data_IF_903931254919
#
_entry.id   IF_903931254919
#
_cell.length_a   1.000
_cell.length_b   1.000
_cell.length_c   1.000
_cell.angle_alpha   90.00
_cell.angle_beta   90.00
_cell.angle_gamma   90.00
#
_symmetry.space_group_name_H-M   'P 1'
#
loop_
_entity.id
_entity.type
_entity.pdbx_description
1 polymer ?
#
# COMPACT_ATOMS: atom_id res chain seq x y z
N UNK A 1 -0.50 -2.53 -19.62
CA UNK A 1 -1.29 -2.96 -19.37
C UNK A 1 -1.15 -2.55 -17.87
N UNK A 2 -3.01 -2.23 -17.37
CA UNK A 2 -3.11 -1.94 -16.10
C UNK A 2 -3.55 -3.26 -15.18
N UNK A 3 -2.41 -3.47 -14.24
CA UNK A 3 -2.65 -4.60 -13.26
C UNK A 3 -2.77 -3.74 -11.68
N UNK A 4 -4.46 -4.37 -10.93
CA UNK A 4 -4.67 -4.08 -10.02
C UNK A 4 -4.17 -4.12 -8.46
N UNK A 5 -3.71 -3.44 -7.72
CA UNK A 5 -3.16 -4.36 -6.70
C UNK A 5 -3.95 -3.45 -5.04
N UNK A 6 -4.12 -4.22 -4.55
CA UNK A 6 -5.12 -3.29 -3.25
C UNK A 6 -4.35 -3.63 -1.90
N UNK A 7 -3.80 -2.53 -0.83
CA UNK A 7 -3.46 -3.07 0.16
C UNK A 7 -4.75 -2.39 1.39
N UNK A 8 -4.44 -3.02 2.18
CA UNK A 8 -5.41 -2.31 3.52
C UNK A 8 -3.90 -2.34 4.54
N UNK A 9 -4.32 -1.31 5.27
CA UNK A 9 -3.70 -0.79 6.60
C UNK A 9 -4.72 -0.03 7.88
N UNK A 10 -4.70 -1.55 8.52
CA UNK A 10 -5.76 -0.97 9.71
C UNK A 10 -4.82 -0.21 10.29
N UNK A 11 -4.39 1.20 11.39
CA UNK A 11 -3.84 2.03 11.60
C UNK A 11 -4.48 1.97 13.18
N UNK A 12 -3.84 1.77 14.39
CA UNK A 12 -4.34 2.35 15.60
C UNK A 12 -4.92 3.35 15.61
N UNK A 13 -6.15 3.18 16.89
CA UNK A 13 -6.91 4.61 16.58
C UNK A 13 -6.68 5.98 16.86
N UNK A 14 -4.98 5.75 17.57
CA UNK A 14 -4.28 7.16 18.13
C UNK A 14 -3.54 7.69 16.75
N UNK A 15 -3.01 6.68 15.79
CA UNK A 15 -1.91 6.72 14.92
C UNK A 15 -2.78 7.33 13.39
N UNK A 16 -3.83 7.55 13.61
CA UNK A 16 -4.73 7.87 12.21
C UNK A 16 -3.75 9.13 11.58
N UNK A 17 -3.84 9.99 12.02
CA UNK A 17 -3.07 11.00 11.50
C UNK A 17 -1.40 10.92 11.29
N UNK A 18 -0.60 10.26 11.80
CA UNK A 18 0.42 9.65 11.60
C UNK A 18 0.60 9.11 10.42
N UNK A 19 -0.62 7.89 10.03
CA UNK A 19 -0.11 7.26 8.92
C UNK A 19 -0.58 8.40 7.81
N UNK A 20 -1.38 9.11 7.89
CA UNK A 20 -1.60 10.12 6.89
C UNK A 20 -0.66 11.24 6.50
N UNK A 21 0.62 11.26 7.65
CA UNK A 21 1.79 12.08 6.97
C UNK A 21 2.55 11.01 6.90
N UNK A 22 2.97 9.45 6.83
CA UNK A 22 3.58 8.63 6.20
C UNK A 22 3.32 8.36 4.59
N UNK A 23 1.87 8.77 4.62
CA UNK A 23 1.57 8.03 2.96
C UNK A 23 2.04 9.57 2.39
N UNK A 24 1.99 10.90 2.83
CA UNK A 24 1.97 11.94 2.06
C UNK A 24 3.25 11.75 1.33
N UNK A 25 4.31 11.34 2.28
CA UNK A 25 5.51 11.11 1.78
C UNK A 25 6.34 10.63 1.21
N UNK A 26 5.68 9.21 1.65
CA UNK A 26 6.01 7.75 0.87
C UNK A 26 5.26 7.44 -0.35
N UNK A 27 4.15 8.13 -0.47
CA UNK A 27 3.60 7.78 -1.42
C UNK A 27 4.09 8.50 -2.52
N UNK A 28 4.65 9.85 -3.06
CA UNK A 28 6.14 10.12 -4.06
C UNK A 28 6.51 9.56 -4.23
N UNK A 29 7.34 8.73 -3.50
CA UNK A 29 8.46 7.89 -3.71
C UNK A 29 7.74 6.63 -4.42
N UNK A 30 6.94 6.25 -4.10
CA UNK A 30 5.85 5.42 -4.97
C UNK A 30 5.67 5.60 -5.77
N UNK A 31 4.91 6.63 -6.20
CA UNK A 31 4.34 7.24 -7.63
C UNK A 31 5.48 7.50 -8.65
N UNK A 32 6.55 7.63 -8.47
CA UNK A 32 7.55 7.52 -8.93
C UNK A 32 8.43 6.29 -9.84
N UNK A 33 8.29 5.44 -8.85
CA UNK A 33 8.69 4.41 -8.95
C UNK A 33 8.26 3.19 -10.11
N UNK A 34 9.26 2.49 -10.94
CA UNK A 34 9.36 1.93 -12.33
C UNK A 34 8.27 1.22 -12.04
N UNK A 35 7.43 1.43 -13.26
CA UNK A 35 6.09 0.66 -13.19
C UNK A 35 5.14 1.17 -12.52
N UNK A 36 5.04 1.66 -11.76
CA UNK A 36 3.88 2.63 -11.23
C UNK A 36 3.28 3.48 -11.90
N UNK A 37 1.81 3.22 -11.94
CA UNK A 37 1.13 4.11 -13.13
C UNK A 37 0.14 5.04 -12.36
N UNK A 38 0.18 4.41 -10.75
CA UNK A 38 -1.16 5.72 -9.90
C UNK A 38 -1.43 4.84 -8.69
N UNK A 39 -1.78 5.78 -7.76
CA UNK A 39 -2.35 4.89 -6.47
C UNK A 39 -3.07 5.83 -5.77
N UNK A 40 -4.42 5.35 -5.54
CA UNK A 40 -5.49 5.72 -4.89
C UNK A 40 -5.06 5.80 -3.34
N UNK A 41 -6.06 6.59 -2.52
CA UNK A 41 -6.08 6.54 -0.97
C UNK A 41 -7.03 6.75 -0.69
N UNK A 42 -7.77 5.66 0.50
CA UNK A 42 -9.45 5.46 0.85
C UNK A 42 -9.16 5.31 2.37
N UNK A 43 -10.09 6.02 3.01
CA UNK A 43 -10.15 5.72 4.44
C UNK A 43 -11.76 5.66 4.76
N UNK A 44 -11.38 4.71 5.76
CA UNK A 44 -13.01 4.39 6.34
C UNK A 44 -12.37 4.72 7.21
N UNK A 45 -13.13 4.94 8.16
CA UNK A 45 -13.10 5.69 9.96
C UNK A 45 -13.82 4.28 10.35
N UNK A 46 -14.92 3.86 10.34
CA UNK A 46 -15.67 3.13 11.31
C UNK A 46 -14.20 1.60 11.92
N UNK A 47 -13.84 0.93 10.71
CA UNK A 47 -12.66 -0.04 10.82
C UNK A 47 -11.24 0.70 11.14
N UNK A 48 -11.09 2.14 10.98
CA UNK A 48 -9.87 2.83 10.99
C UNK A 48 -8.73 2.21 9.77
N UNK A 49 -8.96 2.13 8.88
CA UNK A 49 -8.48 0.86 7.70
C UNK A 49 -8.22 2.59 6.66
N UNK A 50 -6.67 2.47 6.33
CA UNK A 50 -6.92 2.62 4.51
C UNK A 50 -6.69 1.92 3.88
N UNK A 51 -7.27 1.92 3.27
CA UNK A 51 -7.09 0.73 1.20
C UNK A 51 -5.95 2.16 0.56
N UNK A 52 -5.38 1.50 -0.31
CA UNK A 52 -4.29 1.83 -1.02
C UNK A 52 -4.91 1.01 -2.56
N UNK A 53 -5.30 1.44 -3.42
CA UNK A 53 -5.52 0.78 -4.77
C UNK A 53 -4.80 1.35 -6.06
N UNK A 54 -3.96 0.45 -6.42
CA UNK A 54 -2.99 0.55 -7.01
C UNK A 54 -2.44 0.42 -8.48
N UNK A 55 -2.41 0.83 -9.45
CA UNK A 55 -2.39 0.58 -10.42
C UNK A 55 -0.87 0.59 -11.65
N UNK A 56 -0.17 -0.95 -11.79
CA UNK A 56 1.12 -0.87 -11.81
C UNK A 56 1.05 -1.85 -13.92
N UNK A 57 2.23 -1.58 -14.32
CA UNK A 57 2.08 -1.65 -15.14
C UNK A 57 2.48 -3.36 -15.56
N UNK A 58 2.91 -4.09 -14.41
CA UNK A 58 3.38 -5.34 -14.23
C UNK A 58 3.16 -5.58 -12.58
N UNK A 59 2.22 -7.40 -12.56
CA UNK A 59 2.91 -7.41 -11.01
C UNK A 59 4.32 -7.95 -10.50
N UNK A 60 5.19 -8.44 -11.83
CA UNK A 60 6.46 -8.11 -11.29
C UNK A 60 6.88 -7.51 -10.84
N UNK A 61 6.82 -5.66 -11.51
CA UNK A 61 7.02 -4.45 -11.01
C UNK A 61 6.43 -3.83 -9.83
N UNK A 62 5.60 -4.50 -9.39
CA UNK A 62 4.88 -4.51 -8.12
C UNK A 62 5.66 -4.92 -7.27
N UNK A 63 5.93 -6.61 -7.18
CA UNK A 63 6.82 -7.41 -6.29
C UNK A 63 8.28 -6.85 -5.90
N UNK A 64 9.11 -6.35 -7.12
CA UNK A 64 10.17 -5.34 -6.86
C UNK A 64 10.13 -4.66 -6.15
N UNK A 65 8.81 -3.43 -6.57
CA UNK A 65 8.96 -2.43 -5.14
C UNK A 65 8.86 -2.57 -4.44
N UNK A 66 7.84 -4.05 -3.71
CA UNK A 66 7.52 -4.70 -2.39
C UNK A 66 8.34 -4.80 -1.85
N UNK A 67 9.37 -5.97 -2.27
CA UNK A 67 10.56 -6.02 -1.56
C UNK A 67 11.84 -5.06 -1.37
N UNK A 68 11.70 -4.05 -2.25
CA UNK A 68 12.62 -2.87 -1.73
C UNK A 68 11.91 -2.28 -0.81
N UNK A 69 10.41 -1.68 -0.92
CA UNK A 69 10.15 -1.38 1.10
C UNK A 69 10.38 -2.16 1.71
N UNK A 70 10.22 -3.56 1.87
CA UNK A 70 10.87 -4.71 2.69
C UNK A 70 12.58 -4.06 3.35
N UNK A 71 13.17 -4.29 2.07
CA UNK A 71 14.68 -4.37 2.84
C UNK A 71 14.99 -2.63 3.26
N UNK A 72 14.57 -1.90 2.94
CA UNK A 72 14.67 -0.45 3.19
C UNK A 72 13.37 0.36 4.81
N UNK A 73 13.06 -0.88 5.30
CA UNK A 73 12.79 -0.39 6.78
C UNK A 73 11.31 -0.34 6.83
N UNK A 74 10.18 -0.63 5.48
CA UNK A 74 8.79 -0.48 5.90
C UNK A 74 8.41 -0.81 7.23
N UNK A 75 8.92 -2.42 6.97
CA UNK A 75 8.35 -3.29 8.71
C UNK A 75 8.39 -2.44 10.12
N UNK A 76 9.93 -2.16 10.16
CA UNK A 76 10.17 -1.22 11.11
C UNK A 76 9.20 0.29 11.52
N UNK A 77 9.00 0.79 10.20
CA UNK A 77 8.50 1.94 10.21
C UNK A 77 6.80 1.82 10.62
N UNK A 78 5.99 1.11 10.38
CA UNK A 78 4.78 1.14 10.57
C UNK A 78 3.79 -0.12 11.74
N UNK A 79 5.01 -0.82 11.74
CA UNK A 79 4.75 -1.76 13.05
C UNK A 79 4.27 -0.67 14.18
N UNK A 80 4.60 0.22 14.74
CA UNK A 80 4.44 1.05 15.99
C UNK A 80 2.71 1.70 15.53
N UNK A 81 2.63 1.57 13.95
CA UNK A 81 1.54 2.56 14.05
C UNK A 81 0.19 1.30 13.18
N UNK A 82 0.32 -0.12 13.27
CA UNK A 82 -0.64 -0.46 12.66
C UNK A 82 -1.01 -1.47 13.60
N UNK A 83 -2.03 -1.87 13.78
CA UNK A 83 -3.29 -3.00 14.92
C UNK A 83 -2.48 -3.68 14.85
N UNK A 84 -1.85 -4.66 13.58
CA UNK A 84 -1.69 -6.16 13.97
C UNK A 84 -0.29 -5.77 12.66
N UNK A 85 0.73 -4.85 13.26
CA UNK A 85 2.25 -4.95 12.21
C UNK A 85 1.67 -4.75 10.74
N UNK A 86 2.82 -4.77 10.41
CA UNK A 86 3.29 -4.57 8.96
C UNK A 86 2.76 -6.21 8.21
N UNK A 87 2.69 -7.48 8.61
CA UNK A 87 2.18 -8.60 8.04
C UNK A 87 1.13 -8.64 8.00
N UNK A 88 0.28 -7.75 8.69
CA UNK A 88 -1.23 -7.52 8.20
C UNK A 88 -1.46 -6.64 7.06
N UNK A 89 -0.56 -6.26 6.56
CA UNK A 89 -0.47 -5.34 5.48
C UNK A 89 -0.33 -6.42 4.12
N UNK A 90 0.61 -6.98 4.57
CA UNK A 90 1.26 -8.21 3.70
C UNK A 90 0.07 -8.98 3.23
N UNK A 91 -0.35 -9.60 4.20
CA UNK A 91 -1.62 -10.47 3.88
C UNK A 91 -2.57 -10.27 3.46
N UNK A 92 -3.32 -8.54 3.59
CA UNK A 92 -4.37 -8.32 2.68
C UNK A 92 -3.99 -7.68 1.47
N UNK A 93 -2.73 -7.90 0.62
CA UNK A 93 -2.68 -7.40 -0.33
C UNK A 93 -3.27 -8.71 -1.32
N UNK A 94 -3.98 -8.20 -2.33
CA UNK A 94 -4.91 -9.00 -3.75
C UNK A 94 -4.15 -8.15 -4.50
N UNK A 95 -3.73 -8.90 -5.25
CA UNK A 95 -2.77 -9.14 -6.98
C UNK A 95 -4.16 -9.62 -7.57
N UNK A 96 -4.60 -8.08 -8.73
CA UNK A 96 -5.92 -8.53 -9.87
C UNK A 96 -5.21 -8.74 -10.84
N UNK A 97 -5.46 -9.39 -11.61
CA UNK A 97 -5.21 -10.01 -12.84
C UNK A 97 -4.98 -8.28 -14.17
N UNK A 98 -5.51 -8.62 -15.24
CA UNK A 98 -5.88 -7.89 -16.00
C UNK A 98 -7.16 -7.42 -16.27
N UNK A 99 -7.00 -5.79 -16.72
CA UNK A 99 -8.77 -5.79 -16.58
C UNK A 99 -9.80 -6.81 -17.88
N UNK A 100 -10.65 -7.46 -17.72
CA UNK A 100 -10.90 -8.03 -18.96
C UNK A 100 -11.84 -6.99 -19.54
N UNK A 101 -12.41 -7.22 -20.87
CA UNK A 101 -13.39 -7.25 -21.69
C UNK A 101 -14.91 -7.65 -21.16
N UNK A 102 -15.27 -7.12 -20.17
CA UNK A 102 -16.83 -8.20 -19.99
C UNK A 102 -17.40 -7.04 -19.61
#
# INVERSE_FOLDING_TARGET
>A
MKNVVIADFKVKSDKVQEMAEVFKEALVVTRDFDGCLGIDVYYEDKTKTYTLIEDWDSLEQYEIYLQWRIDTGIAELLDPILENGWDSVVDSVKRLGTKESI
#
